data_IF_147607257832
#
_entry.id   IF_147607257832
#
_cell.length_a   1.000
_cell.length_b   1.000
_cell.length_c   1.000
_cell.angle_alpha   90.00
_cell.angle_beta   90.00
_cell.angle_gamma   90.00
#
_symmetry.space_group_name_H-M   'P 1'
#
loop_
_entity.id
_entity.type
_entity.pdbx_description
1 polymer ?
#
# COMPACT_ATOMS: atom_id res chain seq x y z
N UNK A 1 6.53 20.10 -9.75
CA UNK A 1 5.29 19.78 -10.04
C UNK A 1 4.68 20.13 -11.18
N UNK A 2 4.67 18.91 -12.45
CA UNK A 2 3.72 19.18 -13.27
C UNK A 2 2.40 20.42 -14.38
N UNK A 3 2.41 20.88 -14.91
CA UNK A 3 1.57 22.07 -15.17
C UNK A 3 0.18 20.79 -15.64
N UNK A 4 -0.76 21.80 -15.56
CA UNK A 4 -2.55 20.91 -15.55
C UNK A 4 -2.31 20.49 -16.93
N UNK A 5 -1.56 21.14 -17.60
CA UNK A 5 -1.87 20.93 -19.76
C UNK A 5 -0.87 19.18 -19.46
N UNK A 6 -0.71 19.01 -18.65
CA UNK A 6 0.41 17.38 -18.93
C UNK A 6 -0.82 16.53 -18.73
N UNK A 7 -1.70 16.27 -18.23
CA UNK A 7 -2.44 15.82 -17.72
C UNK A 7 -3.73 15.77 -18.70
N UNK A 8 -3.89 14.66 -19.10
CA UNK A 8 -5.64 14.24 -19.63
C UNK A 8 -7.16 14.28 -19.08
N UNK A 9 -7.78 15.12 -20.55
CA UNK A 9 -9.10 15.65 -19.20
C UNK A 9 -9.92 14.40 -18.46
N UNK A 10 -9.39 13.37 -18.27
CA UNK A 10 -9.79 11.90 -17.56
C UNK A 10 -9.36 12.05 -16.40
N UNK A 11 -7.75 12.19 -16.57
CA UNK A 11 -6.73 12.70 -15.22
C UNK A 11 -6.78 13.67 -14.27
N UNK A 12 -7.08 15.05 -14.94
CA UNK A 12 -7.51 15.75 -14.60
C UNK A 12 -8.65 16.41 -13.92
N UNK A 13 -10.13 15.67 -14.62
CA UNK A 13 -10.95 15.30 -13.50
C UNK A 13 -10.84 14.70 -12.40
N UNK A 14 -9.95 13.61 -11.89
CA UNK A 14 -9.64 12.96 -10.55
C UNK A 14 -8.95 13.58 -10.01
N UNK A 15 -8.11 14.58 -10.35
CA UNK A 15 -7.15 15.47 -9.45
C UNK A 15 -8.14 16.02 -8.29
N UNK A 16 -8.84 16.61 -9.75
CA UNK A 16 -9.66 18.10 -8.97
C UNK A 16 -10.64 17.30 -8.17
N UNK A 17 -11.22 16.01 -8.38
CA UNK A 17 -12.26 15.46 -7.71
C UNK A 17 -12.12 14.87 -5.74
N UNK A 18 -10.58 14.52 -5.81
CA UNK A 18 -9.33 14.02 -5.36
C UNK A 18 -8.63 14.53 -4.72
N UNK A 19 -8.97 15.89 -3.75
CA UNK A 19 -7.61 16.46 -3.16
C UNK A 19 -7.58 16.69 -1.71
N UNK A 20 -7.80 15.76 -0.90
CA UNK A 20 -7.51 15.33 0.23
C UNK A 20 -6.98 13.87 0.15
N UNK A 21 -5.90 13.49 1.18
CA UNK A 21 -5.61 12.17 1.20
C UNK A 21 -6.84 11.45 1.47
N UNK A 22 -7.57 11.69 2.32
CA UNK A 22 -9.29 10.85 2.33
C UNK A 22 -9.57 10.73 1.20
N UNK A 23 -9.98 11.69 0.39
CA UNK A 23 -10.73 11.23 -0.74
C UNK A 23 -9.64 10.35 -2.17
N UNK A 24 -8.28 10.47 -1.53
CA UNK A 24 -7.55 9.64 -2.48
C UNK A 24 -7.94 8.46 -2.20
N UNK A 25 -7.63 8.09 -0.29
CA UNK A 25 -7.98 6.54 -0.03
C UNK A 25 -9.00 6.03 -0.62
N UNK A 26 -10.13 7.03 -0.68
CA UNK A 26 -11.77 6.59 -0.78
C UNK A 26 -11.33 6.03 -2.53
N UNK A 27 -10.96 6.99 -3.37
CA UNK A 27 -10.60 6.57 -4.59
C UNK A 27 -10.03 4.98 -5.05
N UNK A 28 -8.60 4.91 -4.17
CA UNK A 28 -8.13 4.11 -4.29
C UNK A 28 -8.84 2.87 -3.78
N UNK A 29 -9.43 2.80 -2.41
CA UNK A 29 -10.57 1.97 -2.00
C UNK A 29 -11.38 0.89 -2.89
N UNK A 30 -11.99 1.93 -4.02
CA UNK A 30 -13.40 1.60 -4.55
C UNK A 30 -12.26 0.73 -6.16
N UNK A 31 -11.09 0.92 -6.65
CA UNK A 31 -10.31 0.06 -7.53
C UNK A 31 -10.41 -1.27 -7.69
N UNK A 32 -10.81 -1.87 -8.42
CA UNK A 32 -10.50 -3.26 -8.42
C UNK A 32 -8.90 -3.59 -8.03
N UNK A 33 -8.63 -4.28 -7.26
CA UNK A 33 -6.58 -4.65 -6.74
C UNK A 33 -6.39 -5.25 -8.23
N UNK A 34 -5.48 -4.94 -8.39
CA UNK A 34 -4.19 -5.33 -9.92
C UNK A 34 -3.70 -6.41 -9.15
N UNK A 35 -3.70 -7.71 -9.56
CA UNK A 35 -3.05 -9.06 -8.79
C UNK A 35 -2.15 -9.65 -9.75
N UNK A 36 -1.44 -8.81 -10.92
CA UNK A 36 -0.40 -9.16 -11.87
C UNK A 36 -0.36 -9.86 -12.63
N UNK A 37 -1.56 -10.34 -13.07
CA UNK A 37 -1.69 -11.61 -13.52
C UNK A 37 -2.13 -11.44 -15.25
N UNK A 38 -1.79 -12.28 -16.28
CA UNK A 38 -0.46 -12.86 -16.63
C UNK A 38 1.09 -12.52 -16.14
N UNK A 39 0.91 -11.32 -16.18
CA UNK A 39 2.72 -10.38 -15.93
C UNK A 39 2.80 -9.52 -14.72
N UNK A 40 3.94 -9.52 -14.28
CA UNK A 40 4.12 -8.10 -13.02
C UNK A 40 3.64 -6.59 -14.37
N UNK A 41 3.44 -6.53 -13.00
CA UNK A 41 3.26 -4.38 -13.80
C UNK A 41 3.72 -3.38 -12.84
N UNK A 42 4.01 -2.48 -13.92
CA UNK A 42 4.28 -1.22 -12.18
C UNK A 42 3.33 0.10 -13.00
N UNK A 43 2.66 0.17 -12.91
CA UNK A 43 2.24 1.49 -13.91
C UNK A 43 2.26 2.29 -13.61
N UNK A 44 2.54 3.77 -14.24
CA UNK A 44 2.37 5.40 -13.58
C UNK A 44 1.11 5.60 -13.19
N UNK A 45 0.86 6.36 -13.06
CA UNK A 45 -0.76 7.44 -12.40
C UNK A 45 -1.40 6.92 -13.48
N UNK A 46 -0.86 7.21 -15.02
CA UNK A 46 -1.66 7.30 -15.97
C UNK A 46 -2.07 6.29 -16.42
N UNK A 47 -1.25 4.86 -16.78
CA UNK A 47 -1.78 3.68 -16.36
C UNK A 47 -2.70 2.71 -15.76
N UNK A 48 -2.65 3.85 -14.36
CA UNK A 48 -3.80 3.48 -13.30
C UNK A 48 -5.20 3.98 -13.10
N UNK A 49 -5.21 5.45 -14.28
CA UNK A 49 -6.32 5.67 -14.77
C UNK A 49 -7.07 5.11 -16.13
N UNK A 50 -5.83 4.14 -16.62
CA UNK A 50 -6.27 3.76 -18.01
C UNK A 50 -7.02 2.38 -17.64
N UNK A 51 -6.23 1.94 -17.32
CA UNK A 51 -6.91 0.27 -16.78
C UNK A 51 -7.64 0.10 -15.38
N UNK A 52 -8.03 1.40 -14.61
CA UNK A 52 -9.19 1.55 -13.47
C UNK A 52 -8.75 0.59 -12.44
N UNK A 53 -7.35 -0.11 -12.26
CA UNK A 53 -6.72 -1.20 -11.14
C UNK A 53 -5.49 -0.71 -10.80
N UNK A 54 -4.92 -1.30 -9.75
CA UNK A 54 -4.20 -1.18 -9.10
C UNK A 54 -3.67 -2.24 -8.19
N UNK A 55 -2.47 -2.48 -7.65
CA UNK A 55 -1.92 -3.29 -6.50
C UNK A 55 -0.60 -2.29 -5.58
N UNK A 56 -0.30 -2.05 -4.20
CA UNK A 56 0.49 -1.49 -3.48
C UNK A 56 0.91 -0.26 -3.92
N UNK A 57 1.72 -0.31 -4.75
CA UNK A 57 2.48 0.41 -5.48
C UNK A 57 2.64 1.14 -6.35
N UNK A 58 1.79 0.23 -7.24
CA UNK A 58 0.79 1.44 -8.29
C UNK A 58 -0.09 2.57 -7.59
N UNK A 59 -0.86 2.37 -6.31
CA UNK A 59 -1.53 3.12 -5.72
C UNK A 59 -0.88 4.15 -5.10
N UNK A 60 0.31 4.00 -4.06
CA UNK A 60 1.03 4.71 -3.92
C UNK A 60 1.26 6.02 -4.97
N UNK A 61 2.07 5.45 -6.02
CA UNK A 61 2.45 6.65 -7.04
C UNK A 61 0.96 7.42 -7.72
N UNK A 62 -0.09 6.35 -7.46
CA UNK A 62 -1.25 7.66 -7.64
C UNK A 62 -1.80 8.37 -6.62
N UNK A 63 -1.81 7.78 -5.57
CA UNK A 63 -1.88 9.12 -4.66
C UNK A 63 -0.45 10.32 -4.67
N UNK A 64 0.39 9.85 -4.89
CA UNK A 64 1.69 11.08 -4.94
C UNK A 64 1.40 11.89 -6.03
N UNK A 65 0.97 11.10 -6.83
CA UNK A 65 0.71 12.03 -8.27
C UNK A 65 -0.83 12.89 -8.13
N UNK A 66 -1.84 12.50 -7.74
CA UNK A 66 -2.79 13.63 -7.36
C UNK A 66 -2.15 14.44 -6.30
N UNK A 67 -2.14 13.92 -5.05
CA UNK A 67 -1.79 14.68 -3.83
C UNK A 67 -0.79 15.86 -3.98
N UNK A 68 -0.08 15.81 -5.43
CA UNK A 68 0.95 16.80 -5.29
C UNK A 68 0.76 17.72 -6.34
N UNK A 69 -0.60 18.02 -6.56
CA UNK A 69 -1.23 19.20 -7.80
C UNK A 69 -1.90 20.05 -6.34
N UNK A 70 -1.94 19.06 -5.31
CA UNK A 70 -2.39 20.04 -4.36
C UNK A 70 -1.56 20.32 -2.95
N UNK A 71 -0.63 20.50 -3.17
CA UNK A 71 0.74 20.88 -2.26
C UNK A 71 1.29 19.71 -1.41
N UNK A 72 0.57 18.62 -1.93
CA UNK A 72 1.55 17.30 -1.18
C UNK A 72 2.57 16.96 -1.40
N UNK A 73 4.20 16.84 -0.71
CA UNK A 73 5.25 16.24 -1.57
C UNK A 73 4.81 14.78 -1.99
N UNK A 74 5.37 14.16 -2.96
CA UNK A 74 5.53 13.14 -3.53
C UNK A 74 6.31 11.85 -2.69
N UNK A 75 5.74 11.99 -1.18
CA UNK A 75 6.58 10.85 -0.20
C UNK A 75 5.85 9.60 0.04
N UNK A 76 7.28 8.23 0.30
CA UNK A 76 6.62 6.88 -0.15
C UNK A 76 7.52 6.79 1.24
N UNK A 77 6.47 5.36 1.75
CA UNK A 77 7.16 5.01 2.84
C UNK A 77 7.41 3.26 2.64
N UNK A 78 8.43 2.71 2.22
CA UNK A 78 8.81 1.46 1.90
C UNK A 78 8.28 0.43 3.78
N UNK A 79 7.61 -0.34 3.15
CA UNK A 79 8.15 -1.86 4.61
C UNK A 79 8.13 -2.74 3.84
N UNK A 80 9.44 -3.11 4.62
CA UNK A 80 10.41 -4.64 4.29
C UNK A 80 9.85 -5.42 4.88
N UNK A 81 9.65 -6.88 4.09
CA UNK A 81 8.78 -7.94 5.21
C UNK A 81 10.48 -9.34 4.62
N UNK A 82 9.96 -10.10 5.95
CA UNK A 82 11.16 -11.16 5.86
C UNK A 82 10.70 -12.23 4.66
N UNK A 83 9.98 -12.18 4.27
CA UNK A 83 9.58 -13.37 2.64
C UNK A 83 9.63 -11.98 1.28
N UNK A 84 10.09 -11.25 1.53
CA UNK A 84 10.69 -9.93 0.39
C UNK A 84 9.19 -9.60 -0.51
N UNK A 85 8.25 -9.83 0.24
CA UNK A 85 6.53 -9.14 -0.20
C UNK A 85 6.15 -7.90 0.39
N UNK A 86 7.22 -6.96 -0.07
CA UNK A 86 7.15 -5.61 0.36
C UNK A 86 6.15 -5.05 0.00
N UNK A 87 5.45 -3.93 0.89
CA UNK A 87 4.70 -2.91 1.17
C UNK A 87 4.93 -1.37 0.96
N UNK A 88 4.38 -0.50 -0.02
CA UNK A 88 4.65 0.66 -0.33
C UNK A 88 3.69 1.46 -0.17
N UNK A 89 3.46 2.51 0.74
CA UNK A 89 2.77 3.70 0.80
C UNK A 89 3.18 4.55 0.68
N UNK A 90 1.65 5.56 -0.15
CA UNK A 90 1.98 7.07 -0.22
C UNK A 90 2.10 7.48 1.45
N UNK A 91 3.04 8.02 1.83
CA UNK A 91 3.26 9.09 3.68
C UNK A 91 2.91 10.50 2.93
N UNK A 92 2.17 11.11 3.86
CA UNK A 92 1.92 12.91 4.05
C UNK A 92 1.91 12.81 5.38
N UNK A 93 1.61 14.60 5.41
CA UNK A 93 1.70 14.78 6.87
C UNK A 93 0.67 16.20 6.94
N UNK A 94 -0.37 15.83 7.95
CA UNK A 94 -0.95 17.19 8.27
C UNK A 94 -1.81 17.76 9.38
N UNK A 95 -1.62 18.37 9.34
CA UNK A 95 -1.84 19.25 11.14
C UNK A 95 -0.40 18.89 11.79
N UNK A 96 0.89 18.68 11.59
CA UNK A 96 1.82 18.23 12.48
C UNK A 96 1.88 16.89 12.27
N UNK A 97 0.95 15.94 12.28
CA UNK A 97 0.64 14.61 12.17
C UNK A 97 0.75 13.63 10.83
N UNK A 98 1.67 12.33 11.18
CA UNK A 98 1.63 12.06 9.97
C UNK A 98 0.70 10.47 9.40
N UNK A 99 0.06 10.51 8.49
CA UNK A 99 -0.64 9.58 7.76
C UNK A 99 -0.03 9.36 6.83
N UNK A 100 -0.66 8.29 5.78
CA UNK A 100 -0.81 7.28 4.66
C UNK A 100 -2.08 7.08 4.13
N UNK A 101 -1.72 7.08 2.64
CA UNK A 101 -2.70 6.56 1.46
C UNK A 101 -1.99 5.16 0.91
N UNK A 102 -2.80 4.13 1.29
CA UNK A 102 -2.46 3.14 0.63
C UNK A 102 -3.74 2.21 -0.10
N UNK A 103 -3.47 1.14 -0.29
CA UNK A 103 -4.15 -0.13 -1.31
C UNK A 103 -3.35 -1.45 -1.07
N UNK A 104 -4.00 -2.29 -0.75
CA UNK A 104 -3.34 -3.66 -0.25
C UNK A 104 -4.55 -5.10 -0.82
N UNK A 105 -3.91 -6.12 -0.62
CA UNK A 105 -4.91 -6.90 -0.44
C UNK A 105 -5.75 -7.32 0.54
N UNK A 106 -4.88 -6.94 1.48
CA UNK A 106 -5.22 -6.75 3.41
C UNK A 106 -5.56 -5.82 4.09
N UNK A 107 -7.07 -5.96 4.57
CA UNK A 107 -7.09 -4.30 5.21
C UNK A 107 -6.74 -3.77 6.31
N UNK A 108 -5.63 -4.42 6.86
CA UNK A 108 -5.17 -3.93 8.19
C UNK A 108 -4.09 -3.39 7.77
N UNK A 109 -3.82 -3.26 6.19
CA UNK A 109 -2.46 -2.78 5.30
C UNK A 109 -2.96 -1.48 4.69
N UNK A 110 -4.04 -1.13 5.01
CA UNK A 110 -4.44 0.22 3.70
C UNK A 110 -3.66 1.40 4.87
N UNK A 111 -4.36 2.46 4.52
CA UNK A 111 -3.80 3.68 4.70
C UNK A 111 -3.87 3.92 6.38
N UNK A 112 -3.54 4.81 6.95
CA UNK A 112 -3.55 5.71 8.32
C UNK A 112 -4.35 6.94 8.17
N UNK A 113 -5.05 7.18 9.27
CA UNK A 113 -4.96 9.04 9.95
C UNK A 113 -4.29 9.37 10.11
N UNK A 114 -4.31 10.98 9.75
CA UNK A 114 -3.04 12.04 10.39
C UNK A 114 -3.10 12.02 11.67
N UNK A 115 -2.36 11.04 12.44
CA UNK A 115 -3.01 11.04 13.97
C UNK A 115 -1.76 11.29 14.60
N UNK A 116 -0.42 10.13 13.95
CA UNK A 116 0.86 9.71 14.81
C UNK A 116 1.72 10.96 14.60
N UNK A 117 2.41 10.95 15.65
CA UNK A 117 3.69 12.04 16.03
C UNK A 117 4.99 11.96 15.18
N UNK A 118 5.28 10.38 14.76
CA UNK A 118 6.36 10.16 13.76
C UNK A 118 6.09 9.60 13.08
N UNK A 119 6.97 9.48 11.90
CA UNK A 119 6.95 7.72 11.21
C UNK A 119 6.94 6.40 11.82
N UNK A 120 7.79 6.71 12.98
CA UNK A 120 8.13 5.28 13.78
C UNK A 120 6.92 4.80 14.27
N UNK A 121 5.74 5.88 15.10
CA UNK A 121 5.06 5.57 15.71
C UNK A 121 3.80 4.51 14.31
N UNK A 122 3.76 5.68 13.35
CA UNK A 122 2.79 5.20 12.17
C UNK A 122 3.31 3.95 11.53
N UNK A 123 4.49 3.25 11.67
CA UNK A 123 4.80 2.21 11.29
C UNK A 123 4.54 1.06 12.40
N UNK A 124 4.91 1.46 13.39
CA UNK A 124 4.08 0.64 14.36
C UNK A 124 2.92 -0.11 14.31
N UNK A 125 2.28 0.44 13.75
CA UNK A 125 0.36 -0.05 13.56
C UNK A 125 0.08 -0.89 12.77
N UNK A 126 0.89 -1.55 11.58
CA UNK A 126 1.47 -2.12 10.30
C UNK A 126 2.03 -3.38 11.42
N UNK A 127 2.51 -3.09 12.48
CA UNK A 127 3.90 -4.22 12.70
C UNK A 127 2.78 -5.79 12.74
N UNK A 128 1.45 -5.68 13.21
CA UNK A 128 0.80 -6.89 13.54
C UNK A 128 0.02 -7.12 12.45
N UNK A 129 -0.41 -6.62 11.73
CA UNK A 129 -1.21 -6.75 10.61
C UNK A 129 -0.49 -7.42 8.85
N UNK A 130 0.81 -7.45 9.55
CA UNK A 130 1.73 -7.41 8.75
C UNK A 130 2.45 -9.19 9.01
N UNK A 131 2.02 -9.58 9.84
CA UNK A 131 1.91 -10.84 10.16
C UNK A 131 1.09 -11.73 9.54
N UNK A 132 1.55 -12.70 8.45
CA UNK A 132 1.12 -13.65 8.17
C UNK A 132 1.66 -15.14 8.15
N UNK A 133 1.21 -16.12 7.71
CA UNK A 133 2.26 -17.39 7.44
C UNK A 133 3.93 -17.17 6.87
N UNK A 134 4.30 -16.41 6.13
CA UNK A 134 5.35 -15.86 5.85
C UNK A 134 6.15 -14.33 6.19
N UNK A 135 5.24 -13.80 6.18
CA UNK A 135 5.57 -11.92 6.63
C UNK A 135 5.85 -11.59 8.02
N UNK A 136 6.55 -10.97 8.02
CA UNK A 136 6.66 -10.14 9.00
C UNK A 136 7.81 -8.65 8.91
N UNK A 137 7.24 -7.34 9.25
CA UNK A 137 8.12 -6.50 8.98
C UNK A 137 9.27 -6.96 9.73
N UNK A 138 10.34 -6.44 8.90
CA UNK A 138 11.91 -6.67 9.41
C UNK A 138 12.44 -4.82 8.98
N UNK A 139 12.09 -3.72 8.35
CA UNK A 139 12.43 -3.04 8.40
C UNK A 139 11.24 -1.11 7.35
N UNK A 140 11.61 -0.16 7.52
CA UNK A 140 11.25 0.36 6.41
C UNK A 140 11.98 1.49 6.38
N UNK A 141 11.56 2.23 5.02
CA UNK A 141 12.46 3.79 4.79
C UNK A 141 11.39 4.60 4.38
N UNK A 142 11.78 5.94 4.25
CA UNK A 142 11.10 6.82 3.32
C UNK A 142 12.13 7.49 2.29
N UNK A 143 11.40 7.66 1.37
CA UNK A 143 12.31 8.14 -0.02
C UNK A 143 10.60 9.52 -0.12
N UNK A 144 11.19 10.29 -1.30
CA UNK A 144 10.36 10.97 -2.06
C UNK A 144 10.64 10.90 -3.76
N UNK A 145 9.40 10.43 -4.47
CA UNK A 145 9.81 10.10 -5.70
C UNK A 145 10.29 11.28 -6.77
N UNK A 146 10.91 12.86 -6.04
CA UNK A 146 11.48 13.98 -6.45
C UNK A 146 12.89 13.44 -6.65
N UNK A 147 13.32 12.47 -6.15
CA UNK A 147 15.04 12.35 -6.30
C UNK A 147 14.81 11.05 -7.51
N UNK A 148 13.97 10.98 -8.52
CA UNK A 148 14.47 10.52 -9.42
C UNK A 148 14.63 11.21 -10.95
N UNK A 149 14.40 12.34 -10.19
CA UNK A 149 15.06 13.37 -11.46
C UNK A 149 13.55 13.88 -12.43
N UNK A 150 14.05 13.74 -13.42
CA UNK A 150 13.56 13.64 -14.84
C UNK A 150 12.72 12.83 -15.08
N UNK A 151 12.85 11.41 -14.48
CA UNK A 151 12.39 10.14 -14.81
C UNK A 151 10.68 10.14 -14.64
N UNK A 152 9.84 9.67 -15.55
CA UNK A 152 8.36 10.31 -15.75
C UNK A 152 7.83 9.22 -15.14
N UNK A 153 7.79 9.19 -14.03
CA UNK A 153 6.92 7.67 -12.98
C UNK A 153 5.42 8.49 -13.21
N UNK A 154 4.81 9.62 -13.39
CA UNK A 154 4.21 10.10 -13.70
C UNK A 154 2.73 9.47 -14.92
N UNK A 155 3.47 9.49 -16.14
CA UNK A 155 3.04 9.84 -17.24
C UNK A 155 3.07 8.66 -18.29
N UNK A 156 4.44 7.68 -17.85
CA UNK A 156 5.21 7.02 -18.52
C UNK A 156 3.80 5.78 -19.02
N UNK A 157 3.69 5.39 -20.07
CA UNK A 157 2.93 4.42 -20.85
C UNK A 157 3.25 3.07 -20.45
N UNK A 158 4.71 2.76 -20.64
CA UNK A 158 5.57 1.45 -20.09
C UNK A 158 5.48 1.48 -18.36
N UNK A 159 5.63 0.49 -17.77
CA UNK A 159 5.79 0.06 -16.56
C UNK A 159 6.79 0.88 -16.02
N UNK A 160 7.25 1.51 -14.62
CA UNK A 160 8.12 2.22 -14.16
C UNK A 160 8.54 1.73 -12.78
N UNK A 161 9.43 0.30 -13.13
CA UNK A 161 10.42 -0.55 -12.73
C UNK A 161 11.75 0.51 -11.63
N UNK A 162 11.99 1.92 -12.79
CA UNK A 162 12.68 2.40 -11.80
C UNK A 162 12.22 2.94 -10.78
N UNK A 163 11.06 3.33 -10.00
CA UNK A 163 10.86 3.65 -8.80
C UNK A 163 10.75 2.22 -7.66
N UNK A 164 10.68 1.11 -8.29
CA UNK A 164 11.03 -0.22 -7.50
C UNK A 164 12.47 -0.29 -7.02
N UNK A 165 13.43 0.01 -7.85
CA UNK A 165 14.63 -0.21 -7.93
C UNK A 165 15.10 1.06 -6.86
N UNK A 166 14.15 2.37 -7.00
CA UNK A 166 15.03 3.33 -6.00
C UNK A 166 14.47 2.84 -5.01
N UNK A 167 13.29 2.67 -4.11
CA UNK A 167 12.41 1.98 -3.39
C UNK A 167 13.24 0.85 -2.60
N UNK A 168 13.92 0.02 -3.31
CA UNK A 168 14.72 -1.01 -2.88
C UNK A 168 15.95 -1.02 -2.40
N UNK A 169 16.56 0.10 -3.13
CA UNK A 169 18.30 0.92 -3.19
C UNK A 169 17.94 2.27 -1.73
N UNK A 170 17.30 2.86 -1.64
CA UNK A 170 17.12 3.79 -0.31
C UNK A 170 17.53 2.93 0.83
N UNK A 171 17.85 4.41 2.12
CA UNK A 171 18.25 3.16 3.63
C UNK A 171 16.73 2.83 3.96
N UNK A 172 16.93 1.98 4.74
CA UNK A 172 16.02 1.21 5.46
C UNK A 172 16.42 1.56 7.23
N UNK A 173 15.29 1.57 7.71
CA UNK A 173 15.72 1.36 9.38
C UNK A 173 15.17 0.31 9.69
N UNK A 174 16.20 -0.66 10.35
CA UNK A 174 15.82 -1.88 10.89
C UNK A 174 14.56 -1.93 11.85
N UNK A 175 13.89 -3.11 12.09
CA UNK A 175 12.80 -3.11 12.64
C UNK A 175 13.06 -4.82 13.54
N UNK A 176 13.29 -5.02 14.68
CA UNK A 176 13.45 -6.39 15.41
C UNK A 176 11.82 -6.73 16.33
N UNK A 177 11.44 -7.53 15.92
CA UNK A 177 10.13 -8.18 16.12
C UNK A 177 10.70 -9.58 17.46
N UNK A 178 10.57 -9.24 18.43
CA UNK A 178 10.58 -10.52 19.57
C UNK A 178 10.04 -12.04 18.67
N UNK A 179 10.90 -12.76 18.90
CA UNK A 179 10.62 -14.11 18.46
C UNK A 179 8.85 -14.43 19.45
N UNK A 180 9.03 -14.15 20.50
CA UNK A 180 7.67 -14.33 21.36
C UNK A 180 6.66 -13.72 20.77
N UNK A 181 6.83 -12.34 20.35
CA UNK A 181 5.57 -11.61 20.05
C UNK A 181 5.11 -11.90 18.66
N UNK A 182 6.23 -12.44 17.87
CA UNK A 182 5.97 -13.01 16.38
C UNK A 182 5.08 -14.25 16.71
N UNK A 183 5.57 -15.30 17.59
CA UNK A 183 4.70 -16.77 17.64
C UNK A 183 3.51 -16.03 18.14
N UNK A 184 3.03 -14.84 19.16
CA UNK A 184 1.62 -14.97 19.80
C UNK A 184 0.90 -14.41 18.48
N UNK A 185 1.41 -13.49 17.43
CA UNK A 185 0.59 -12.43 17.03
C UNK A 185 0.08 -14.17 15.54
N UNK A 186 1.30 -14.50 15.23
CA UNK A 186 1.18 -15.91 13.83
C UNK A 186 0.16 -16.62 14.69
N UNK A 187 -0.11 -17.00 15.85
CA UNK A 187 -1.12 -18.03 16.66
C UNK A 187 -2.39 -17.35 16.85
N UNK A 188 -2.66 -16.14 16.68
CA UNK A 188 -3.92 -15.40 16.24
C UNK A 188 -4.13 -15.12 14.92
N UNK A 189 -3.58 -15.12 14.03
CA UNK A 189 -3.34 -14.89 12.69
C UNK A 189 -4.08 -16.11 12.20
N UNK A 190 -3.69 -17.49 12.85
CA UNK A 190 -3.76 -18.95 12.21
C UNK A 190 -4.94 -19.33 12.81
N UNK A 191 -5.67 -19.16 14.08
CA UNK A 191 -6.82 -19.39 14.67
C UNK A 191 -7.87 -18.03 14.14
N UNK A 192 -7.46 -17.03 13.76
CA UNK A 192 -8.82 -16.27 12.75
C UNK A 192 -8.45 -16.90 11.67
N UNK A 193 -7.70 -17.34 10.89
CA UNK A 193 -8.08 -17.89 9.50
C UNK A 193 -8.24 -19.75 9.64
N UNK A 194 -8.03 -20.33 10.27
CA UNK A 194 -8.81 -21.56 10.33
C UNK A 194 -10.60 -21.19 10.86
N UNK A 195 -10.97 -20.15 11.84
CA UNK A 195 -11.89 -19.99 12.02
C UNK A 195 -12.62 -19.57 11.03
N UNK A 196 -12.56 -18.39 9.59
CA UNK A 196 -12.48 -17.85 8.95
C UNK A 196 -11.98 -17.17 7.59
N UNK A 197 -11.84 -18.69 6.93
CA UNK A 197 -10.87 -18.71 5.92
C UNK A 197 -10.44 -17.68 4.70
N UNK A 198 -11.78 -17.17 4.69
CA UNK A 198 -12.44 -16.06 3.25
C UNK A 198 -12.48 -14.74 3.66
N UNK A 199 -12.24 -15.04 5.26
CA UNK A 199 -12.86 -13.27 5.84
C UNK A 199 -11.66 -12.19 5.83
N UNK A 200 -11.39 -11.18 5.27
CA UNK A 200 -10.80 -10.10 5.88
C UNK A 200 -9.70 -9.99 6.94
N UNK A 201 -9.16 -9.98 7.34
CA UNK A 201 -8.12 -10.21 8.48
C UNK A 201 -8.51 -8.82 9.13
N UNK A 202 -9.75 -8.40 10.12
CA UNK A 202 -9.99 -7.16 10.69
C UNK A 202 -10.08 -7.46 12.04
N UNK A 203 -9.19 -8.42 12.57
CA UNK A 203 -9.56 -8.38 14.45
C UNK A 203 -8.76 -7.33 15.22
N UNK A 204 -8.24 -6.37 14.51
CA UNK A 204 -7.40 -5.42 15.31
C UNK A 204 -8.26 -4.32 15.56
N UNK A 205 -7.99 -3.88 16.73
CA UNK A 205 -8.66 -3.13 18.11
C UNK A 205 -8.51 -1.52 17.47
N UNK A 206 -9.39 -0.96 17.39
CA UNK A 206 -9.84 0.51 17.68
C UNK A 206 -9.33 1.39 16.46
N UNK A 207 -9.59 0.39 15.17
CA UNK A 207 -9.59 0.70 13.60
C UNK A 207 -10.31 2.04 13.67
N UNK A 208 -11.20 2.29 13.67
CA UNK A 208 -11.81 4.13 13.82
C UNK A 208 -11.13 4.62 13.61
N UNK A 209 -10.13 5.12 15.01
CA UNK A 209 -9.23 5.82 15.41
C UNK A 209 -7.83 6.22 14.42
N UNK A 210 -7.20 4.91 14.00
CA UNK A 210 -6.17 5.11 13.18
C UNK A 210 -6.42 4.96 11.83
N UNK A 211 -7.12 3.54 11.34
CA UNK A 211 -7.16 3.54 9.64
C UNK A 211 -7.80 4.84 9.28
N UNK A 212 -7.70 5.17 8.06
CA UNK A 212 -7.88 5.69 7.19
C UNK A 212 -9.21 5.87 6.46
N UNK A 213 -9.72 4.49 6.06
CA UNK A 213 -10.55 4.15 6.04
C UNK A 213 -10.90 2.76 6.70
N UNK A 214 -11.94 2.62 7.96
CA UNK A 214 -11.92 1.37 8.34
C UNK A 214 -12.93 0.48 8.12
N UNK A 215 -13.00 0.40 7.00
CA UNK A 215 -14.05 -0.33 6.07
C UNK A 215 -13.73 -0.31 4.74
N UNK A 216 -12.24 -0.49 4.45
CA UNK A 216 -11.57 -0.62 3.46
C UNK A 216 -12.15 -2.14 3.05
N UNK A 217 -12.16 -2.31 2.20
CA UNK A 217 -12.70 -4.27 1.96
C UNK A 217 -11.00 -4.75 1.51
N UNK A 218 -10.78 -5.66 2.38
CA UNK A 218 -9.98 -6.44 1.47
C UNK A 218 -10.03 -6.78 -0.18
N UNK A 219 -9.28 -7.22 -1.18
CA UNK A 219 -9.40 -7.63 -2.40
C UNK A 219 -9.97 -8.31 -2.39
N UNK A 220 -11.28 -9.04 -3.35
CA UNK A 220 -11.43 -10.63 -3.37
C UNK A 220 -10.33 -11.18 -4.34
N UNK A 221 -10.13 -12.54 -3.40
CA UNK A 221 -9.04 -13.19 -4.60
C UNK A 221 -9.52 -13.98 -5.68
N UNK A 222 -9.49 -13.55 -6.91
CA UNK A 222 -9.63 -14.38 -8.38
C UNK A 222 -9.55 -16.14 -7.96
N UNK A 223 -10.69 -16.51 -7.78
CA UNK A 223 -10.93 -18.17 -8.30
C UNK A 223 -9.10 -18.75 -8.59
N UNK A 224 -8.60 -18.30 -10.24
CA UNK A 224 -7.56 -18.73 -10.52
C UNK A 224 -6.29 -18.33 -9.48
N UNK A 225 -5.91 -17.39 -8.81
CA UNK A 225 -5.32 -16.81 -8.29
C UNK A 225 -5.24 -17.73 -6.93
N UNK A 226 -6.63 -17.88 -6.26
CA UNK A 226 -6.80 -18.84 -4.99
C UNK A 226 -5.94 -19.99 -5.16
N UNK A 227 -6.41 -21.06 -6.60
CA UNK A 227 -5.67 -22.50 -7.09
C UNK A 227 -4.35 -22.18 -7.00
N UNK A 228 -3.45 -21.26 -7.70
CA UNK A 228 -2.10 -21.02 -7.68
C UNK A 228 -1.66 -20.97 -6.31
N UNK A 229 -2.19 -19.92 -5.58
CA UNK A 229 -1.41 -19.93 -4.17
C UNK A 229 -2.13 -21.20 -3.13
N UNK A 230 -3.23 -21.72 -3.36
CA UNK A 230 -3.34 -23.44 -2.62
C UNK A 230 -2.32 -24.42 -3.03
N UNK A 231 -1.43 -24.21 -4.30
CA UNK A 231 -0.21 -24.95 -4.69
C UNK A 231 1.15 -24.58 -3.85
N UNK A 232 1.22 -23.56 -3.49
CA UNK A 232 2.08 -22.82 -2.60
C UNK A 232 2.38 -22.79 -1.24
N UNK A 233 1.32 -23.17 -0.68
CA UNK A 233 0.76 -22.87 0.37
C UNK A 233 0.34 -24.62 1.53
N UNK A 234 1.22 -24.92 1.70
CA UNK A 234 1.49 -26.37 2.46
C UNK A 234 -0.17 -26.38 3.65
N UNK A 235 -0.55 -25.39 4.22
CA UNK A 235 -1.84 -25.62 4.84
C UNK A 235 -2.70 -25.04 4.21
N UNK A 236 -2.66 -25.55 2.91
CA UNK A 236 -4.14 -25.03 2.19
C UNK A 236 -4.47 -26.43 1.19
N UNK A 237 -3.88 -27.42 1.23
CA UNK A 237 -3.92 -28.94 0.97
C UNK A 237 -4.98 -29.93 1.37
N UNK A 238 -5.10 -29.48 2.64
CA UNK A 238 -6.69 -30.45 3.31
C UNK A 238 -8.19 -29.72 2.95
#
# INVERSE_FOLDING_TARGET
MPPSSAFTPKEWAVIRKHRTPQQVQRFLDALPYNWEKPKATLRSFRGVITTGTAHCLEAAITAAAILEQHGYPPLMLSLESADKLDHVLYLFKQNGRWGTVARSREAGLHGRKPVFRSVRDLVLTYVEPYVDFTGRLTGYGVGTLSDLGDYDWRFSPKNVWKVEEYLLKMPHKKYHMSKRRYVQVLRRYKAFRTASPNAPVNYYDNRPTWMGNPNSPSAPIPKKVLREIRGEIPFLKS
#
